data_IF_243542381469
#
_entry.id   IF_243542381469
#
_cell.length_a   1.000
_cell.length_b   1.000
_cell.length_c   1.000
_cell.angle_alpha   90.00
_cell.angle_beta   90.00
_cell.angle_gamma   90.00
#
_symmetry.space_group_name_H-M   'P 1'
#
loop_
_entity.id
_entity.type
_entity.pdbx_description
1 polymer ?
#
# COMPACT_ATOMS: atom_id res chain seq x y z
N UNK A 1 -32.95 -23.91 -5.08
CA UNK A 1 -32.66 -22.48 -5.03
C UNK A 1 -31.76 -21.84 -4.22
N UNK A 2 -30.64 -22.32 -3.92
CA UNK A 2 -29.84 -21.65 -2.95
C UNK A 2 -28.34 -20.90 -3.46
N UNK A 3 -29.07 -19.65 -2.71
CA UNK A 3 -28.53 -17.87 -3.16
C UNK A 3 -26.74 -18.71 -3.29
N UNK A 4 -25.86 -18.82 -3.31
CA UNK A 4 -24.76 -18.34 -3.31
C UNK A 4 -24.44 -16.90 -2.41
N UNK A 5 -24.11 -16.84 -1.68
CA UNK A 5 -23.88 -15.36 -0.73
C UNK A 5 -22.25 -15.26 -1.45
N UNK A 6 -21.65 -14.24 -2.41
CA UNK A 6 -20.41 -14.45 -3.12
C UNK A 6 -19.71 -13.94 -1.30
N UNK A 7 -18.69 -14.97 -0.56
CA UNK A 7 -17.19 -14.53 0.35
C UNK A 7 -16.78 -13.46 0.03
N UNK A 8 -16.81 -12.54 1.30
CA UNK A 8 -16.18 -11.31 0.73
C UNK A 8 -14.61 -11.64 0.83
N UNK A 9 -13.22 -11.30 -0.27
CA UNK A 9 -12.44 -11.58 -0.15
C UNK A 9 -11.54 -11.22 1.32
N UNK A 10 -10.93 -11.68 2.05
CA UNK A 10 -10.52 -11.39 2.79
C UNK A 10 -9.56 -10.53 3.12
N UNK A 11 -10.04 -9.51 3.70
CA UNK A 11 -9.09 -8.19 3.95
C UNK A 11 -7.80 -8.36 4.89
N UNK A 12 -7.02 -7.72 4.58
CA UNK A 12 -5.54 -7.45 5.26
C UNK A 12 -5.39 -6.69 6.28
N UNK A 13 -5.40 -6.36 7.62
CA UNK A 13 -5.05 -5.13 8.97
C UNK A 13 -3.62 -5.13 8.80
N UNK A 14 -2.78 -4.00 8.88
CA UNK A 14 -1.50 -4.07 9.15
C UNK A 14 -1.15 -2.71 10.15
N UNK A 15 -0.74 -3.60 11.29
CA UNK A 15 -0.16 -2.36 12.24
C UNK A 15 1.11 -1.73 11.87
N UNK A 16 1.59 -0.68 12.23
CA UNK A 16 3.00 -0.14 12.12
C UNK A 16 2.95 0.79 13.95
N UNK A 17 3.63 0.11 14.55
CA UNK A 17 4.47 1.29 15.78
C UNK A 17 4.95 2.02 15.66
N UNK A 18 4.97 3.28 15.92
CA UNK A 18 5.93 4.47 15.75
C UNK A 18 7.00 4.31 15.90
N UNK A 19 8.11 3.85 15.35
CA UNK A 19 9.38 3.34 15.64
C UNK A 19 10.45 3.58 14.08
N UNK A 20 11.60 4.18 14.17
CA UNK A 20 12.39 4.24 13.29
C UNK A 20 13.03 2.98 13.03
N UNK A 21 13.89 3.29 11.70
CA UNK A 21 15.15 2.26 11.54
C UNK A 21 15.09 0.61 10.68
N UNK A 22 14.89 0.92 9.52
CA UNK A 22 16.51 0.06 8.63
C UNK A 22 16.84 -0.95 8.67
N UNK A 23 15.72 -2.29 9.36
CA UNK A 23 16.05 -3.99 8.94
C UNK A 23 15.93 -4.88 7.83
N UNK A 24 14.73 -4.15 7.22
CA UNK A 24 14.64 -5.15 5.87
C UNK A 24 15.43 -5.18 4.76
N UNK A 25 16.38 -4.00 4.55
CA UNK A 25 17.56 -4.39 3.65
C UNK A 25 18.38 -5.29 4.09
N UNK A 26 18.44 -6.04 4.97
CA UNK A 26 19.46 -6.94 5.12
C UNK A 26 19.08 -8.42 4.87
N UNK A 27 17.51 -8.66 4.42
CA UNK A 27 17.42 -10.09 3.95
C UNK A 27 17.07 -10.08 2.41
N UNK A 28 16.89 -9.26 1.89
CA UNK A 28 16.54 -8.49 0.17
C UNK A 28 17.93 -8.73 -0.39
N UNK A 29 19.33 -8.06 0.33
CA UNK A 29 20.86 -8.06 -0.21
C UNK A 29 21.06 -9.26 -0.06
N UNK A 30 20.52 -10.25 0.86
CA UNK A 30 20.62 -11.87 0.86
C UNK A 30 20.98 -12.45 -0.50
N UNK A 31 20.18 -12.07 -1.34
CA UNK A 31 19.96 -12.49 -2.68
C UNK A 31 20.32 -11.99 -4.14
N UNK A 32 21.29 -10.87 -3.39
CA UNK A 32 22.00 -9.94 -4.57
C UNK A 32 23.50 -9.92 -4.39
N UNK A 33 24.20 -10.37 -3.26
CA UNK A 33 25.72 -10.73 -2.95
C UNK A 33 26.32 -11.95 -3.06
N UNK A 34 26.52 -12.19 -4.00
CA UNK A 34 28.01 -13.81 -4.08
C UNK A 34 29.11 -13.06 -4.74
N UNK A 35 29.61 -12.58 -3.82
CA UNK A 35 31.51 -12.78 -3.51
C UNK A 35 31.98 -12.03 -2.54
N UNK A 36 32.82 -12.95 -2.13
CA UNK A 36 33.71 -12.98 -1.11
C UNK A 36 33.93 -12.80 0.34
N UNK A 37 33.55 -13.21 1.32
CA UNK A 37 34.74 -13.56 2.68
C UNK A 37 35.57 -14.26 2.73
N UNK A 38 36.91 -14.56 3.35
CA UNK A 38 37.35 -15.11 4.55
C UNK A 38 37.37 -14.56 5.88
N UNK A 39 37.86 -15.80 6.84
CA UNK A 39 36.87 -15.53 7.81
C UNK A 39 36.82 -15.44 9.68
N UNK A 40 36.43 -15.08 9.94
CA UNK A 40 36.30 -15.37 11.43
C UNK A 40 35.25 -15.93 12.40
N UNK A 41 35.52 -17.27 13.24
CA UNK A 41 35.58 -17.99 14.29
C UNK A 41 34.55 -17.37 15.16
N UNK A 42 33.18 -17.76 15.63
CA UNK A 42 33.43 -18.90 16.63
C UNK A 42 31.93 -18.75 16.94
N UNK A 43 31.53 -19.83 17.91
CA UNK A 43 30.05 -20.58 17.89
C UNK A 43 28.92 -20.04 18.95
N UNK A 44 27.64 -20.12 18.81
CA UNK A 44 27.04 -20.75 19.47
C UNK A 44 25.59 -21.35 18.89
N UNK A 45 25.10 -22.52 18.61
CA UNK A 45 23.94 -23.05 18.98
C UNK A 45 22.59 -22.36 18.81
N UNK A 46 21.82 -23.07 17.72
CA UNK A 46 20.55 -23.69 17.80
C UNK A 46 20.10 -24.37 16.21
N UNK A 47 19.35 -26.15 16.33
CA UNK A 47 19.17 -26.40 15.89
C UNK A 47 18.56 -26.06 14.09
N UNK A 48 19.58 -26.10 13.16
CA UNK A 48 19.03 -25.59 11.76
C UNK A 48 18.36 -27.30 11.41
N UNK A 49 17.38 -26.74 10.57
CA UNK A 49 16.73 -27.64 9.53
C UNK A 49 17.36 -27.33 8.19
N UNK A 50 18.09 -28.71 7.86
CA UNK A 50 19.17 -28.53 6.51
C UNK A 50 17.95 -29.26 5.50
N UNK A 51 18.10 -28.10 4.76
CA UNK A 51 17.29 -27.90 3.15
C UNK A 51 18.36 -27.93 2.40
N UNK A 52 19.05 -28.33 1.35
CA UNK A 52 19.99 -28.67 0.71
C UNK A 52 19.77 -27.34 -0.32
N UNK A 53 20.41 -26.64 -0.23
CA UNK A 53 20.34 -25.27 -1.56
C UNK A 53 20.66 -26.41 -2.58
N UNK A 54 20.02 -26.39 -3.88
CA UNK A 54 19.80 -26.46 -4.89
C UNK A 54 19.96 -25.50 -5.70
N UNK A 55 21.42 -25.33 -6.13
CA UNK A 55 21.62 -24.41 -7.51
C UNK A 55 20.79 -24.44 -8.41
N UNK A 56 19.96 -23.92 -8.81
CA UNK A 56 18.48 -24.16 -9.74
C UNK A 56 19.08 -22.91 -10.94
N UNK A 57 19.53 -22.66 -11.76
CA UNK A 57 19.07 -21.57 -12.96
C UNK A 57 18.02 -21.99 -13.02
N UNK A 58 16.79 -20.77 -12.46
CA UNK A 58 15.84 -20.49 -13.13
C UNK A 58 15.46 -19.73 -13.76
N UNK A 59 14.92 -20.00 -15.71
CA UNK A 59 14.76 -19.49 -16.48
C UNK A 59 13.12 -19.00 -16.00
N UNK A 60 12.88 -17.82 -16.00
CA UNK A 60 11.45 -17.08 -15.47
C UNK A 60 10.27 -17.40 -16.91
N UNK A 61 9.87 -17.41 -16.95
CA UNK A 61 8.29 -17.27 -18.22
C UNK A 61 8.41 -15.88 -18.22
N UNK A 62 9.22 -15.27 -19.28
CA UNK A 62 9.09 -14.04 -19.82
C UNK A 62 7.70 -13.45 -21.05
N UNK A 63 6.69 -12.87 -20.23
CA UNK A 63 5.83 -12.46 -21.23
C UNK A 63 5.67 -10.92 -21.80
N UNK A 64 5.85 -11.31 -23.41
CA UNK A 64 6.50 -10.02 -24.46
C UNK A 64 4.96 -9.57 -24.76
N UNK A 65 4.85 -8.26 -24.00
CA UNK A 65 3.71 -7.57 -24.40
C UNK A 65 4.38 -6.49 -25.50
N UNK A 66 3.78 -5.92 -26.28
CA UNK A 66 4.32 -4.96 -27.65
C UNK A 66 5.05 -3.79 -27.32
N UNK A 67 5.15 -3.68 -25.71
CA UNK A 67 5.69 -2.58 -25.29
C UNK A 67 6.50 -2.53 -24.24
N UNK A 68 7.31 -3.66 -24.61
CA UNK A 68 9.00 -4.56 -23.73
C UNK A 68 8.37 -5.17 -22.43
N UNK A 69 9.32 -6.16 -22.32
CA UNK A 69 9.06 -7.40 -21.72
C UNK A 69 9.11 -7.25 -19.99
N UNK A 70 8.06 -8.21 -19.79
CA UNK A 70 8.23 -8.46 -18.06
C UNK A 70 8.69 -9.65 -18.12
N UNK A 71 8.73 -10.28 -16.57
CA UNK A 71 9.60 -11.38 -16.45
C UNK A 71 8.61 -11.52 -15.19
N UNK A 72 7.99 -12.68 -15.37
CA UNK A 72 6.95 -13.34 -14.23
C UNK A 72 8.24 -14.47 -13.33
N UNK A 73 8.19 -13.46 -11.92
CA UNK A 73 9.43 -13.99 -10.70
C UNK A 73 8.67 -15.36 -10.12
N UNK A 74 7.56 -15.18 -9.85
CA UNK A 74 6.55 -16.12 -9.25
C UNK A 74 5.45 -15.94 -9.48
N UNK A 75 4.36 -17.24 -9.54
CA UNK A 75 3.09 -17.36 -9.68
C UNK A 75 2.29 -18.44 -8.58
N UNK A 76 1.31 -17.74 -7.50
CA UNK A 76 0.86 -19.15 -6.52
C UNK A 76 -0.70 -18.73 -7.28
N UNK A 77 -1.44 -19.50 -6.30
CA UNK A 77 -3.10 -18.97 -6.17
C UNK A 77 -2.92 -19.19 -5.00
N UNK A 78 -3.72 -18.37 -4.30
CA UNK A 78 -3.89 -18.22 -3.01
C UNK A 78 -5.67 -18.91 -2.75
N UNK A 79 -5.77 -18.82 -1.30
CA UNK A 79 -7.71 -19.24 -1.44
C UNK A 79 -8.77 -17.94 -1.56
N UNK A 80 -8.02 -16.73 -2.13
CA UNK A 80 -8.90 -15.66 -2.22
C UNK A 80 -8.69 -15.16 -3.61
N UNK A 81 -7.04 -15.27 -4.43
CA UNK A 81 -7.52 -14.95 -5.65
C UNK A 81 -5.55 -15.47 -5.81
N UNK A 82 -4.91 -15.00 -7.21
CA UNK A 82 -4.18 -15.53 -7.79
C UNK A 82 -3.11 -14.37 -7.54
N UNK A 83 -1.94 -14.73 -6.81
CA UNK A 83 -0.53 -13.45 -6.80
C UNK A 83 0.78 -13.85 -7.96
N UNK A 84 0.50 -13.01 -8.52
CA UNK A 84 1.96 -12.97 -9.53
C UNK A 84 3.13 -11.80 -8.99
N UNK A 85 4.35 -12.50 -8.99
CA UNK A 85 5.55 -11.10 -8.97
C UNK A 85 6.05 -11.34 -10.03
N UNK A 86 6.04 -10.12 -10.93
CA UNK A 86 6.98 -9.66 -12.07
C UNK A 86 7.84 -8.73 -11.71
N UNK A 87 8.83 -8.86 -12.32
CA UNK A 87 9.63 -7.90 -12.96
C UNK A 87 10.57 -7.37 -14.33
N UNK A 88 9.65 -5.88 -14.48
CA UNK A 88 9.61 -4.98 -15.54
C UNK A 88 10.95 -5.31 -15.79
N UNK A 89 11.38 -4.92 -17.30
CA UNK A 89 12.72 -4.50 -17.82
C UNK A 89 13.52 -2.97 -17.47
N UNK A 90 14.78 -3.05 -17.14
CA UNK A 90 14.86 -1.76 -16.88
C UNK A 90 14.73 -0.74 -18.09
N UNK A 91 14.34 -1.12 -19.03
CA UNK A 91 14.25 -0.49 -20.23
C UNK A 91 12.98 -0.19 -20.73
N UNK A 92 11.92 -0.19 -19.67
CA UNK A 92 10.21 -0.31 -20.08
C UNK A 92 9.69 0.97 -20.18
N UNK A 93 8.63 0.96 -21.53
CA UNK A 93 8.17 2.31 -22.23
C UNK A 93 7.80 3.33 -20.68
N UNK A 94 6.80 2.66 -19.89
CA UNK A 94 6.29 2.93 -18.96
C UNK A 94 7.40 2.97 -17.54
N UNK A 95 7.92 4.67 -17.84
CA UNK A 95 8.71 4.71 -16.78
C UNK A 95 8.24 4.64 -15.14
N UNK A 96 7.06 5.00 -14.77
CA UNK A 96 7.04 4.36 -13.67
C UNK A 96 7.18 3.15 -12.91
N UNK A 97 7.34 2.04 -14.33
CA UNK A 97 7.88 0.24 -13.90
C UNK A 97 8.78 -0.10 -13.93
N UNK A 98 9.38 0.73 -14.89
CA UNK A 98 10.68 0.59 -15.36
C UNK A 98 11.67 0.14 -14.69
N UNK A 99 12.60 -0.85 -14.53
CA UNK A 99 13.32 -1.48 -13.51
C UNK A 99 12.43 -2.14 -11.91
N UNK A 100 11.31 -1.61 -12.05
CA UNK A 100 10.75 -2.58 -10.35
C UNK A 100 10.02 -3.74 -10.42
N UNK A 101 9.71 -4.62 -9.54
CA UNK A 101 9.53 -5.50 -9.26
C UNK A 101 7.87 -5.08 -8.73
N UNK A 102 7.08 -6.00 -9.09
CA UNK A 102 5.51 -5.25 -9.30
C UNK A 102 4.76 -6.75 -8.71
N UNK A 103 3.93 -6.57 -8.05
CA UNK A 103 2.85 -7.40 -7.11
C UNK A 103 0.94 -7.35 -7.73
N UNK A 104 1.04 -8.42 -8.49
CA UNK A 104 -0.46 -7.89 -8.87
C UNK A 104 -1.49 -9.25 -8.93
N UNK A 105 -2.53 -8.99 -8.04
CA UNK A 105 -3.10 -9.72 -6.99
C UNK A 105 -4.43 -10.56 -7.77
N UNK A 106 -4.76 -10.29 -8.98
CA UNK A 106 -5.35 -10.56 -9.51
C UNK A 106 -5.98 -10.17 -11.29
N UNK A 107 -7.01 -10.97 -11.85
CA UNK A 107 -6.79 -10.94 -13.26
C UNK A 107 -7.45 -9.93 -13.58
N UNK A 108 -7.15 -8.32 -13.09
CA UNK A 108 -7.51 -7.37 -13.53
C UNK A 108 -6.11 -6.70 -14.22
N UNK A 109 -4.79 -7.25 -14.01
CA UNK A 109 -3.72 -6.85 -14.25
C UNK A 109 -3.03 -5.66 -13.51
N UNK A 110 -3.87 -5.08 -12.48
CA UNK A 110 -3.38 -3.86 -11.86
C UNK A 110 -2.07 -4.09 -10.93
N UNK A 111 -1.63 -3.19 -10.74
CA UNK A 111 -0.67 -3.26 -10.18
C UNK A 111 -0.72 -2.65 -8.33
N UNK A 112 -0.33 -4.10 -7.86
CA UNK A 112 -0.77 -3.49 -6.56
C UNK A 112 0.24 -2.97 -5.43
N UNK A 113 0.99 -3.24 -5.89
CA UNK A 113 2.76 -2.63 -5.46
C UNK A 113 3.80 -2.66 -6.48
N UNK A 114 4.53 -1.59 -6.25
CA UNK A 114 6.06 -1.76 -6.46
C UNK A 114 7.20 -1.83 -5.80
N UNK A 115 8.45 -2.49 -5.91
CA UNK A 115 9.24 -1.95 -5.11
C UNK A 115 10.37 -1.99 -6.31
N UNK A 116 11.48 -0.98 -5.83
CA UNK A 116 12.89 -0.78 -6.72
C UNK A 116 13.88 -1.05 -5.09
N UNK A 117 14.64 -1.41 -5.77
CA UNK A 117 15.97 -1.54 -4.73
C UNK A 117 16.36 -0.09 -4.50
N UNK A 118 17.01 -0.08 -3.44
CA UNK A 118 17.22 1.51 -2.55
C UNK A 118 16.30 2.69 -3.30
N UNK A 119 15.32 2.24 -3.26
CA UNK A 119 14.69 3.58 -3.72
C UNK A 119 13.30 3.55 -2.95
N UNK A 120 13.11 4.02 -2.36
CA UNK A 120 12.05 3.91 -1.48
C UNK A 120 10.97 4.28 -1.94
N UNK A 121 11.13 5.85 -2.43
CA UNK A 121 10.06 6.72 -2.88
C UNK A 121 9.60 5.89 -4.39
N UNK A 122 8.20 5.64 -4.55
CA UNK A 122 7.84 5.20 -5.60
C UNK A 122 7.42 5.97 -6.97
N UNK A 123 7.43 7.03 -6.84
CA UNK A 123 6.92 8.31 -7.38
C UNK A 123 5.12 8.19 -7.86
N UNK A 124 4.60 7.92 -7.24
CA UNK A 124 2.93 7.27 -8.09
C UNK A 124 2.41 7.38 -6.09
N UNK A 125 0.95 7.51 -6.29
CA UNK A 125 -0.02 7.66 -4.35
C UNK A 125 0.65 6.97 -3.19
N UNK A 126 1.16 5.86 -2.78
CA UNK A 126 1.72 5.13 -2.79
C UNK A 126 2.46 6.40 -1.46
N UNK A 127 3.30 6.99 -2.13
CA UNK A 127 4.21 8.19 -1.56
C UNK A 127 3.22 9.34 -0.51
N UNK A 128 2.30 9.36 -1.14
CA UNK A 128 1.09 9.88 -0.07
C UNK A 128 0.68 9.39 1.12
N UNK A 129 0.99 8.33 1.04
CA UNK A 129 0.98 7.43 2.37
C UNK A 129 1.85 7.41 3.06
N UNK A 130 2.94 8.14 2.80
CA UNK A 130 4.04 8.62 3.73
C UNK A 130 3.71 9.93 4.32
N UNK A 131 2.86 10.73 3.98
CA UNK A 131 2.76 11.63 4.82
C UNK A 131 2.19 11.63 6.07
N UNK A 132 1.20 10.57 6.58
CA UNK A 132 0.33 10.56 7.31
C UNK A 132 0.90 10.66 8.76
N UNK A 133 1.86 9.86 9.22
CA UNK A 133 2.96 9.89 10.05
C UNK A 133 2.84 11.50 10.06
N UNK A 134 3.21 12.00 9.58
CA UNK A 134 3.36 14.00 9.89
C UNK A 134 2.16 14.42 10.15
N UNK A 135 0.64 14.27 9.97
CA UNK A 135 -0.20 14.95 9.79
C UNK A 135 -1.33 14.40 11.36
N UNK A 136 -0.89 13.17 11.82
CA UNK A 136 -2.07 12.89 13.05
C UNK A 136 -0.69 12.75 14.07
N UNK A 137 -1.00 12.76 15.08
CA UNK A 137 -0.88 12.37 16.72
C UNK A 137 0.40 11.27 16.82
N UNK A 138 0.79 11.37 17.73
CA UNK A 138 2.00 9.98 17.89
C UNK A 138 0.85 8.72 18.43
N UNK A 139 1.25 7.67 17.53
CA UNK A 139 0.70 6.02 18.12
C UNK A 139 0.40 4.98 17.03
N UNK A 140 -0.43 4.16 16.96
CA UNK A 140 -0.45 3.43 15.80
C UNK A 140 -0.86 3.39 14.46
N UNK A 141 -0.62 3.32 13.20
CA UNK A 141 -0.92 3.75 11.99
C UNK A 141 -1.62 1.56 11.32
N UNK A 142 -3.14 2.37 11.31
CA UNK A 142 -3.50 1.41 10.69
C UNK A 142 -3.63 1.25 9.05
N UNK A 143 -2.82 0.12 8.68
CA UNK A 143 -3.14 -0.12 6.95
C UNK A 143 -4.22 -1.42 6.50
N UNK A 144 -5.27 -0.73 5.79
CA UNK A 144 -6.09 -1.24 5.56
C UNK A 144 -5.96 -1.72 4.10
N UNK A 145 -6.36 -3.52 3.80
CA UNK A 145 -5.55 -3.68 2.43
C UNK A 145 -4.07 -3.39 2.60
N UNK A 146 -3.55 -2.68 1.18
CA UNK A 146 -2.56 -2.50 0.68
C UNK A 146 -1.52 -3.43 0.30
N UNK A 147 -0.75 -4.15 -0.47
CA UNK A 147 0.35 -4.90 -1.00
C UNK A 147 1.20 -4.15 -0.42
N UNK A 148 1.14 -3.15 0.40
CA UNK A 148 2.22 -2.04 0.53
C UNK A 148 3.93 -2.38 0.84
N UNK A 149 5.07 -1.67 0.20
CA UNK A 149 6.12 -1.85 0.79
C UNK A 149 6.16 -1.08 2.12
N UNK A 150 5.05 -0.63 2.49
CA UNK A 150 5.07 0.29 4.35
C UNK A 150 5.47 -1.36 4.75
N UNK A 151 6.55 -1.49 5.39
CA UNK A 151 6.88 -2.72 6.06
C UNK A 151 6.03 -2.62 7.87
N UNK A 152 5.40 -3.36 7.79
CA UNK A 152 3.96 -3.00 9.02
C UNK A 152 4.74 -3.84 10.14
N UNK A 153 5.31 -3.92 11.21
CA UNK A 153 5.73 -4.32 12.72
C UNK A 153 4.81 -5.28 13.05
N UNK A 154 3.47 -5.47 12.57
CA UNK A 154 2.29 -6.34 12.89
C UNK A 154 1.40 -6.59 11.82
N UNK A 155 1.19 -7.58 11.57
CA UNK A 155 0.25 -7.83 10.55
C UNK A 155 -0.95 -9.21 10.85
N UNK A 156 -2.00 -8.71 10.04
CA UNK A 156 -3.56 -8.80 10.75
C UNK A 156 -3.93 -9.46 9.79
N UNK A 157 -4.57 -10.87 9.81
CA UNK A 157 -5.41 -11.50 8.73
C UNK A 157 -6.71 -11.50 9.13
N UNK A 158 -8.08 -10.95 8.67
CA UNK A 158 -9.54 -10.69 8.36
C UNK A 158 -10.06 -9.94 8.10
N UNK A 159 -11.10 -9.52 8.48
CA UNK A 159 -12.36 -8.39 7.94
C UNK A 159 -11.44 -6.95 8.17
N UNK A 160 -10.90 -6.07 7.60
CA UNK A 160 -10.12 -4.84 8.02
C UNK A 160 -11.45 -4.11 8.21
N UNK A 161 -12.61 -4.09 8.09
CA UNK A 161 -13.67 -3.32 8.16
C UNK A 161 -14.90 -3.73 9.09
N UNK A 162 -14.56 -5.00 9.97
CA UNK A 162 -14.68 -5.52 10.88
C UNK A 162 -15.22 -4.51 12.18
N UNK A 163 -15.92 -4.80 12.95
CA UNK A 163 -15.60 -3.74 14.29
C UNK A 163 -14.65 -3.98 15.32
N UNK A 164 -14.04 -5.62 15.38
CA UNK A 164 -12.83 -5.57 16.11
C UNK A 164 -11.32 -5.38 15.20
N UNK A 165 -11.37 -5.18 14.35
CA UNK A 165 -10.33 -4.58 13.49
C UNK A 165 -9.99 -3.51 13.72
N UNK A 166 -9.31 -3.23 15.41
CA UNK A 166 -9.12 -1.94 16.46
C UNK A 166 -8.23 -2.20 17.24
N UNK A 167 -8.01 -1.07 17.70
CA UNK A 167 -6.27 -1.63 18.76
C UNK A 167 -6.65 -0.65 19.60
N UNK A 168 -6.27 -1.04 20.63
CA UNK A 168 -6.43 -0.21 22.12
C UNK A 168 -6.20 0.86 22.32
N UNK A 169 -7.39 2.17 22.78
CA UNK A 169 -6.71 3.68 22.32
C UNK A 169 -6.70 4.44 21.13
N UNK A 170 -7.56 3.47 20.18
CA UNK A 170 -7.52 3.61 18.76
C UNK A 170 -6.09 4.28 17.91
N UNK A 171 -6.59 4.17 16.50
CA UNK A 171 -5.41 4.42 15.78
C UNK A 171 -5.46 5.99 15.58
N UNK A 172 -3.70 6.19 15.44
CA UNK A 172 -3.54 7.78 15.28
C UNK A 172 -3.65 8.01 13.77
N UNK A 173 -3.73 7.27 12.89
CA UNK A 173 -4.00 6.97 11.13
C UNK A 173 -4.37 5.62 10.92
N UNK A 174 -5.33 5.99 9.99
CA UNK A 174 -5.83 4.92 9.00
C UNK A 174 -5.33 5.05 7.53
N UNK A 175 -4.81 4.00 6.60
CA UNK A 175 -4.49 4.70 5.48
C UNK A 175 -5.53 3.13 5.23
N UNK A 176 -6.21 3.54 3.91
CA UNK A 176 -7.15 3.01 3.30
C UNK A 176 -7.03 2.65 1.44
N UNK A 177 -6.68 1.47 1.61
CA UNK A 177 -6.09 0.89 0.32
C UNK A 177 -7.11 -0.39 -0.13
N UNK A 178 -8.48 -0.76 -0.34
CA UNK A 178 -9.03 -1.57 -0.32
C UNK A 178 -9.97 -1.67 -1.87
N UNK A 179 -9.63 -2.97 -2.58
CA UNK A 179 -10.30 -3.10 -3.94
C UNK A 179 -9.95 -4.63 -3.77
N UNK A 180 -11.06 -5.02 -4.84
CA UNK A 180 -11.15 -6.50 -4.80
C UNK A 180 -11.72 -6.33 -6.45
N UNK A 181 -11.02 -7.29 -7.42
CA UNK A 181 -11.34 -7.18 -8.97
C UNK A 181 -11.07 -6.40 -9.38
N UNK A 182 -10.01 -5.02 -9.22
CA UNK A 182 -9.50 -3.83 -9.67
C UNK A 182 -10.50 -2.63 -9.02
N UNK A 183 -11.51 -3.55 -8.34
CA UNK A 183 -12.78 -2.14 -8.20
C UNK A 183 -12.71 -1.82 -6.15
N UNK A 184 -12.98 -1.00 -5.95
CA UNK A 184 -13.70 -0.30 -5.04
C UNK A 184 -14.86 -1.10 -4.33
N UNK A 185 -14.16 -1.54 -3.28
CA UNK A 185 -15.05 -2.44 -2.14
C UNK A 185 -16.42 -1.76 -2.03
N UNK A 186 -17.70 -2.32 -2.52
CA UNK A 186 -19.24 -2.26 -1.88
C UNK A 186 -19.28 -1.20 -0.65
N UNK A 187 -19.03 -2.16 0.30
CA UNK A 187 -19.02 -1.71 1.56
C UNK A 187 -18.61 -0.37 1.76
N UNK A 188 -17.29 0.14 1.50
CA UNK A 188 -16.72 1.81 1.57
C UNK A 188 -17.67 2.71 0.71
N UNK A 189 -18.66 2.46 -0.26
CA UNK A 189 -19.69 3.30 -0.75
C UNK A 189 -20.58 3.72 0.24
N UNK A 190 -20.51 2.77 1.41
CA UNK A 190 -21.55 3.21 2.95
C UNK A 190 -21.25 4.52 3.83
N UNK A 191 -21.80 5.26 4.01
CA UNK A 191 -21.53 6.55 5.10
C UNK A 191 -21.04 5.63 6.55
N UNK A 192 -22.05 4.74 7.03
CA UNK A 192 -22.01 3.64 8.33
C UNK A 192 -20.52 3.43 8.18
N UNK A 193 -19.86 2.86 7.64
CA UNK A 193 -18.07 2.05 7.21
C UNK A 193 -17.74 3.27 7.57
N UNK A 194 -17.17 4.15 7.37
CA UNK A 194 -16.61 5.59 7.60
C UNK A 194 -16.83 6.06 8.70
N UNK A 195 -18.25 6.37 9.83
CA UNK A 195 -18.86 6.29 10.91
C UNK A 195 -17.90 5.77 11.46
N UNK A 196 -17.99 4.09 10.98
CA UNK A 196 -17.82 3.21 12.17
C UNK A 196 -15.83 3.31 12.31
N UNK A 197 -15.12 3.65 11.16
CA UNK A 197 -14.09 3.98 11.14
C UNK A 197 -13.14 4.91 11.85
N UNK A 198 -13.88 6.23 12.23
CA UNK A 198 -13.83 7.35 12.70
C UNK A 198 -13.68 6.46 14.11
N UNK A 199 -14.79 6.27 15.05
CA UNK A 199 -14.80 5.33 16.25
C UNK A 199 -13.68 4.67 16.28
N UNK A 200 -12.50 4.35 15.65
CA UNK A 200 -11.43 3.66 15.92
C UNK A 200 -10.40 4.23 15.58
N UNK A 201 -10.20 5.77 15.80
CA UNK A 201 -9.42 6.74 15.20
C UNK A 201 -9.40 7.57 17.02
N UNK A 202 -8.05 7.61 17.22
CA UNK A 202 -7.99 8.32 18.48
C UNK A 202 -8.31 9.92 18.21
N UNK A 203 -8.42 11.08 19.30
CA UNK A 203 -8.95 11.92 19.31
C UNK A 203 -7.58 12.87 18.18
N UNK A 204 -7.78 13.76 17.59
CA UNK A 204 -6.88 13.64 16.03
C UNK A 204 -6.54 13.31 14.90
N UNK A 205 -7.37 11.97 14.91
CA UNK A 205 -6.29 10.85 14.17
C UNK A 205 -6.97 11.32 12.91
N UNK A 206 -6.19 10.96 11.97
CA UNK A 206 -7.00 10.62 10.65
C UNK A 206 -7.33 9.67 9.62
N UNK A 207 -7.82 9.50 8.58
CA UNK A 207 -8.16 8.60 7.90
C UNK A 207 -7.73 9.01 6.25
N UNK A 208 -6.85 8.23 5.65
CA UNK A 208 -6.08 8.61 4.50
C UNK A 208 -6.28 7.52 3.29
N UNK A 209 -7.36 7.86 2.76
CA UNK A 209 -8.06 6.67 1.76
C UNK A 209 -7.88 7.00 0.28
N UNK A 210 -7.07 5.84 -0.33
CA UNK A 210 -7.24 5.84 -2.02
C UNK A 210 -8.99 5.63 -2.19
N UNK A 211 -9.31 6.79 -2.87
CA UNK A 211 -10.96 6.98 -3.30
C UNK A 211 -10.73 6.63 -4.88
N UNK A 212 -9.87 6.46 -5.47
CA UNK A 212 -10.09 6.62 -7.17
C UNK A 212 -10.66 7.56 -7.84
N UNK A 213 -10.89 7.17 -9.15
CA UNK A 213 -11.93 8.14 -9.72
C UNK A 213 -13.79 7.91 -9.07
N UNK A 214 -13.58 7.22 -8.08
CA UNK A 214 -15.26 6.75 -7.47
C UNK A 214 -15.68 8.11 -7.13
N UNK A 215 -16.53 8.67 -6.98
CA UNK A 215 -17.68 9.73 -6.97
C UNK A 215 -18.28 9.30 -5.98
N UNK A 216 -19.09 8.09 -5.78
CA UNK A 216 -19.93 7.34 -4.71
C UNK A 216 -19.17 7.26 -3.29
N UNK A 217 -17.70 6.87 -3.52
CA UNK A 217 -16.98 6.53 -2.12
C UNK A 217 -16.19 7.91 -1.66
N UNK A 218 -16.01 9.18 -2.37
CA UNK A 218 -15.93 10.13 -1.78
C UNK A 218 -16.97 11.02 -1.62
N UNK A 219 -18.12 10.87 -1.86
CA UNK A 219 -19.53 11.30 -1.27
C UNK A 219 -19.63 10.61 0.05
N UNK A 220 -19.36 9.47 0.34
CA UNK A 220 -19.52 8.56 1.60
C UNK A 220 -18.80 8.98 2.44
N UNK A 221 -17.34 9.60 1.92
CA UNK A 221 -16.16 10.32 3.00
C UNK A 221 -16.55 11.48 3.15
N UNK A 222 -17.33 12.15 2.36
CA UNK A 222 -17.67 13.48 2.82
C UNK A 222 -18.96 13.79 3.67
N UNK A 223 -19.58 12.34 3.72
CA UNK A 223 -20.93 12.25 4.48
C UNK A 223 -20.27 12.36 5.74
N UNK A 224 -19.35 11.63 5.83
CA UNK A 224 -18.29 11.34 7.18
C UNK A 224 -17.43 12.20 7.94
N UNK A 225 -16.88 13.16 6.84
CA UNK A 225 -16.51 13.53 7.09
C UNK A 225 -15.93 15.13 6.28
N UNK A 226 -16.97 16.15 6.90
CA UNK A 226 -17.38 17.18 5.97
C UNK A 226 -16.04 18.08 5.26
N UNK A 227 -15.10 18.05 6.48
CA UNK A 227 -14.09 18.78 6.25
C UNK A 227 -12.73 18.12 5.23
N UNK A 228 -12.81 17.01 4.79
CA UNK A 228 -11.72 16.17 4.13
C UNK A 228 -11.31 16.86 3.43
N UNK A 229 -9.72 16.79 3.00
CA UNK A 229 -9.10 17.29 1.43
C UNK A 229 -9.35 15.89 0.47
N UNK A 230 -9.19 16.73 -0.94
CA UNK A 230 -8.90 15.55 -1.78
C UNK A 230 -7.30 15.95 -2.92
N UNK A 231 -6.77 15.23 -3.31
CA UNK A 231 -5.66 15.10 -4.28
C UNK A 231 -6.19 14.34 -4.76
N UNK A 232 -5.33 15.07 -6.50
CA UNK A 232 -5.47 14.14 -7.42
C UNK A 232 -4.11 13.89 -7.89
N UNK A 233 -3.24 12.52 -7.51
CA UNK A 233 -1.93 12.25 -8.01
C UNK A 233 -1.16 12.89 -8.91
N UNK A 234 0.14 13.24 -9.48
CA UNK A 234 0.84 13.84 -10.61
C UNK A 234 0.59 12.98 -12.00
N UNK A 235 0.17 11.85 -11.78
CA UNK A 235 -0.17 10.92 -12.89
C UNK A 235 -1.47 10.86 -13.19
N UNK A 236 -2.47 11.84 -13.74
CA UNK A 236 -3.94 11.99 -13.55
C UNK A 236 -3.93 10.39 -14.89
N UNK A 237 -3.18 10.06 -15.60
CA UNK A 237 -3.40 8.32 -15.99
C UNK A 237 -3.92 7.56 -15.27
N UNK A 238 -3.48 7.09 -14.00
CA UNK A 238 -3.69 6.43 -13.08
C UNK A 238 -5.17 6.61 -12.23
N UNK A 239 -5.47 7.60 -12.30
CA UNK A 239 -7.28 8.04 -11.65
C UNK A 239 -7.47 7.93 -10.13
N UNK A 240 -5.79 7.38 -9.56
CA UNK A 240 -6.18 6.99 -8.02
C UNK A 240 -6.39 8.29 -6.81
N UNK A 241 -7.41 8.98 -6.48
CA UNK A 241 -7.47 10.43 -6.43
C UNK A 241 -7.80 9.95 -4.68
N UNK A 242 -6.89 10.49 -3.96
CA UNK A 242 -6.57 10.55 -2.49
C UNK A 242 -8.01 11.32 -1.70
N UNK A 243 -8.14 11.39 -0.81
CA UNK A 243 -8.88 11.63 0.24
C UNK A 243 -8.11 11.87 1.66
N UNK A 244 -8.06 12.96 2.13
CA UNK A 244 -7.39 12.76 3.86
C UNK A 244 -8.40 13.90 4.37
N UNK A 245 -9.34 13.04 6.01
CA UNK A 245 -10.16 13.75 6.69
C UNK A 245 -9.40 14.53 7.68
N UNK A 246 -10.18 14.96 8.43
CA UNK A 246 -9.62 15.95 9.61
C UNK A 246 -9.88 17.47 8.84
N UNK A 247 -9.42 18.56 9.89
CA UNK A 247 -9.02 19.73 9.28
C UNK A 247 -8.47 20.07 8.09
N UNK A 248 -8.54 20.82 7.62
CA UNK A 248 -7.16 21.55 6.49
C UNK A 248 -5.91 21.32 6.57
N UNK A 249 -5.11 21.10 6.40
CA UNK A 249 -3.72 21.40 7.00
C UNK A 249 -2.70 22.30 6.53
N UNK A 250 -2.95 23.02 7.53
CA UNK A 250 -1.66 24.92 6.88
C UNK A 250 -0.49 24.35 6.02
N UNK A 251 -0.34 25.39 5.44
CA UNK A 251 0.64 25.66 4.37
C UNK A 251 2.44 24.84 5.30
N UNK A 252 2.30 25.76 6.84
CA UNK A 252 3.33 25.64 7.58
C UNK A 252 3.74 23.93 8.06
N UNK A 253 2.82 23.49 8.08
CA UNK A 253 2.74 21.49 8.15
C UNK A 253 3.20 21.11 7.03
N UNK A 254 2.58 21.33 5.88
CA UNK A 254 3.24 21.02 4.33
C UNK A 254 4.82 21.18 4.20
N UNK A 255 5.20 22.50 4.94
CA UNK A 255 6.85 23.04 5.05
C UNK A 255 7.76 22.25 5.77
N UNK A 256 7.04 21.56 6.62
CA UNK A 256 7.82 20.40 7.52
C UNK A 256 8.58 19.03 6.89
N UNK A 257 7.66 18.99 5.83
CA UNK A 257 7.88 17.49 4.88
C UNK A 257 9.01 17.48 4.40
N UNK A 258 9.98 16.17 4.23
CA UNK A 258 11.13 16.36 3.81
C UNK A 258 11.16 16.49 1.98
N UNK A 259 12.20 17.00 1.45
CA UNK A 259 12.64 17.07 0.15
C UNK A 259 12.04 16.15 -0.88
N UNK A 260 11.98 14.83 -0.48
CA UNK A 260 12.07 13.62 -0.84
C UNK A 260 10.52 13.83 -1.39
N UNK A 261 9.54 14.25 -0.25
CA UNK A 261 7.66 14.02 0.06
C UNK A 261 7.39 15.23 -0.55
N UNK A 262 7.85 16.72 -0.60
CA UNK A 262 7.59 17.99 -1.15
C UNK A 262 6.61 17.39 -2.25
N UNK A 263 6.71 17.30 -3.41
CA UNK A 263 6.03 16.75 -4.50
C UNK A 263 4.30 16.21 -4.03
N UNK A 264 4.32 15.70 -2.81
CA UNK A 264 2.89 15.12 -2.54
C UNK A 264 2.36 16.12 -1.40
N UNK A 265 3.24 17.22 -1.29
CA UNK A 265 2.39 18.56 -0.78
C UNK A 265 1.73 19.50 -1.13
N UNK A 266 1.79 19.18 -2.64
CA UNK A 266 0.79 20.62 -3.20
C UNK A 266 -0.53 19.62 -3.96
N UNK A 267 -1.05 20.92 -4.13
CA UNK A 267 -2.65 20.46 -5.00
C UNK A 267 -3.30 19.44 -4.08
N UNK A 268 -3.56 19.63 -2.89
CA UNK A 268 -4.89 19.63 -2.33
C UNK A 268 -5.46 20.69 -1.71
N UNK A 269 -6.74 20.10 -1.97
CA UNK A 269 -8.19 21.24 -2.30
C UNK A 269 -9.29 20.70 -1.40
N UNK A 270 -9.92 21.23 -0.80
CA UNK A 270 -11.72 20.46 -0.36
C UNK A 270 -11.94 18.94 -1.23
N UNK A 271 -12.62 17.83 -1.00
CA UNK A 271 -12.36 17.04 -1.58
C UNK A 271 -14.04 17.14 -2.46
N UNK A 272 -14.99 18.11 -2.05
CA UNK A 272 -16.00 18.26 -2.33
C UNK A 272 -15.62 19.34 -3.86
N UNK A 273 -14.68 20.44 -3.89
CA UNK A 273 -14.47 20.70 -5.38
C UNK A 273 -13.44 20.25 -5.74
N UNK A 274 -13.04 18.74 -5.57
CA UNK A 274 -12.44 17.83 -6.80
C UNK A 274 -12.98 17.76 -8.06
N UNK A 275 -11.93 17.68 -9.19
CA UNK A 275 -12.34 17.83 -10.14
C UNK A 275 -12.15 16.59 -10.83
N UNK A 276 -13.62 15.95 -11.38
CA UNK A 276 -13.39 14.66 -11.65
C UNK A 276 -13.89 13.85 -13.24
N UNK A 277 -13.59 15.42 -14.03
CA UNK A 277 -13.18 15.36 -15.24
C UNK A 277 -12.06 15.61 -15.97
N UNK A 278 -11.27 14.45 -15.59
CA UNK A 278 -10.05 14.16 -16.46
C UNK A 278 -9.90 13.37 -17.56
#
# INVERSE_FOLDING_TARGET
MGTRQLRQPGLYTAVRDGGWCCQLASRFQSLGTASQRPPLTRQNSRRTCRIAAQQTSTAYDVVYTSDAPYYVLEQQKSMLQKITVVKFADNHVMKEVAGATALILDASGSIHSLYRENTPITGSYWDIGSLLPGLVPDGPIGILGLASPLHPDVCHVGDALAEDAAVSGGFAGIVVDLFAEGQVLPALQQVEVWKQMAKKLKPGGRVLANISDNRALAEAVLKAFPEAQGHVPINANTRNYVALTGPPVSEDVWQTFPEQLKYCTTGWQPLQDLSWDL
#
